data_IF_145863317390
#
_entry.id   IF_145863317390
#
_cell.length_a   1.000
_cell.length_b   1.000
_cell.length_c   1.000
_cell.angle_alpha   90.00
_cell.angle_beta   90.00
_cell.angle_gamma   90.00
#
_symmetry.space_group_name_H-M   'P 1'
#
loop_
_entity.id
_entity.type
_entity.pdbx_description
1 polymer ?
#
# COMPACT_ATOMS: atom_id res chain seq x y z
N UNK A 1 -11.12 -17.59 -7.22
CA UNK A 1 -10.39 -16.88 -6.59
C UNK A 1 -9.31 -16.82 -7.61
N UNK A 2 -8.35 -15.92 -7.95
CA UNK A 2 -7.18 -15.73 -8.30
C UNK A 2 -5.66 -15.59 -7.00
N UNK A 3 -5.29 -16.23 -6.88
CA UNK A 3 -4.11 -16.44 -6.19
C UNK A 3 -3.05 -15.55 -6.38
N UNK A 4 -2.93 -15.83 -7.55
CA UNK A 4 -1.80 -15.12 -9.25
C UNK A 4 -1.97 -14.33 -10.08
N UNK A 5 -1.27 -13.50 -10.58
CA UNK A 5 -1.86 -13.03 -11.92
C UNK A 5 -2.06 -13.95 -12.82
N UNK A 6 -1.29 -15.18 -12.74
CA UNK A 6 -1.80 -16.40 -13.29
C UNK A 6 -2.62 -16.79 -13.70
N UNK A 7 -3.24 -16.94 -12.60
CA UNK A 7 -4.54 -17.52 -12.87
C UNK A 7 -5.61 -16.99 -13.23
N UNK A 8 -5.53 -15.37 -12.49
CA UNK A 8 -6.84 -14.83 -13.25
C UNK A 8 -6.36 -14.18 -15.01
N UNK A 9 -5.16 -14.67 -15.78
CA UNK A 9 -5.24 -14.79 -17.14
C UNK A 9 -5.44 -15.69 -17.86
N UNK A 10 -4.93 -16.86 -16.76
CA UNK A 10 -5.58 -18.01 -17.70
C UNK A 10 -7.23 -18.36 -17.91
N UNK A 11 -8.10 -17.83 -16.70
CA UNK A 11 -9.43 -17.79 -16.80
C UNK A 11 -9.96 -16.17 -17.51
N UNK A 12 -9.42 -15.67 -18.07
CA UNK A 12 -10.03 -14.65 -18.46
C UNK A 12 -9.71 -14.84 -20.37
N UNK A 13 -8.10 -15.63 -20.15
CA UNK A 13 -8.08 -15.48 -21.93
C UNK A 13 -7.53 -16.94 -22.39
N UNK A 14 -7.61 -17.53 -21.18
CA UNK A 14 -7.31 -19.35 -21.70
C UNK A 14 -5.50 -19.25 -21.94
N UNK A 15 -4.47 -18.12 -21.54
CA UNK A 15 -3.57 -18.45 -21.07
C UNK A 15 -2.95 -18.63 -20.17
N UNK A 16 -1.95 -19.39 -20.16
CA UNK A 16 -1.35 -19.99 -18.43
C UNK A 16 0.24 -19.67 -19.01
N UNK A 17 0.41 -18.54 -18.29
CA UNK A 17 2.23 -17.56 -18.12
C UNK A 17 2.42 -17.89 -16.74
N UNK A 18 2.99 -18.70 -16.53
CA UNK A 18 3.83 -18.49 -15.08
C UNK A 18 4.05 -17.68 -14.15
N UNK A 19 3.60 -16.78 -14.04
CA UNK A 19 3.76 -15.41 -13.80
C UNK A 19 4.34 -15.44 -11.66
N UNK A 20 5.70 -15.22 -10.80
CA UNK A 20 5.44 -15.24 -9.87
C UNK A 20 5.33 -13.88 -9.26
N UNK A 21 3.41 -13.39 -9.76
CA UNK A 21 3.22 -11.90 -9.02
C UNK A 21 1.58 -12.59 -8.72
N UNK A 22 1.88 -12.32 -6.98
CA UNK A 22 0.34 -12.46 -6.07
C UNK A 22 -0.49 -11.34 -6.82
N UNK A 23 -1.32 -11.45 -6.47
CA UNK A 23 -2.60 -11.05 -6.77
C UNK A 23 -2.75 -9.71 -6.03
N UNK A 24 -2.60 -9.85 -4.95
CA UNK A 24 -3.10 -9.23 -3.58
C UNK A 24 -1.24 -8.22 -3.87
N UNK A 25 -0.48 -8.48 -4.06
CA UNK A 25 0.76 -7.59 -3.90
C UNK A 25 0.42 -6.49 -5.23
N UNK A 26 0.15 -7.48 -6.46
CA UNK A 26 0.02 -6.57 -7.53
C UNK A 26 -0.92 -5.32 -7.21
N UNK A 27 -2.31 -5.39 -6.57
CA UNK A 27 -3.16 -4.51 -6.27
C UNK A 27 -2.83 -3.71 -5.60
N UNK A 28 -2.06 -3.64 -4.84
CA UNK A 28 -1.62 -2.95 -3.54
C UNK A 28 -0.46 -2.05 -4.45
N UNK A 29 0.93 -2.53 -5.55
CA UNK A 29 1.76 -1.69 -6.17
C UNK A 29 0.63 -0.89 -6.80
N UNK A 30 -0.51 -1.03 -8.10
CA UNK A 30 -1.48 -0.77 -8.47
C UNK A 30 -2.34 0.82 -7.34
N UNK A 31 -2.46 0.49 -6.18
CA UNK A 31 -2.95 1.35 -4.99
C UNK A 31 -1.64 2.38 -5.07
N UNK A 32 -0.57 1.96 -4.71
CA UNK A 32 0.17 3.33 -4.70
C UNK A 32 0.15 4.49 -5.78
N UNK A 33 0.59 3.81 -7.22
CA UNK A 33 0.43 4.10 -8.28
C UNK A 33 -0.83 5.32 -8.19
N UNK A 34 -2.09 4.98 -8.41
CA UNK A 34 -3.09 5.47 -8.11
C UNK A 34 -3.03 6.97 -7.26
N UNK A 35 -2.80 6.46 -5.93
CA UNK A 35 -3.14 7.49 -4.91
C UNK A 35 -1.86 8.40 -5.44
N UNK A 36 -0.38 7.95 -5.74
CA UNK A 36 0.51 9.01 -6.23
C UNK A 36 -0.13 9.64 -6.95
N UNK A 37 -0.83 9.65 -8.45
CA UNK A 37 -1.48 10.29 -9.00
C UNK A 37 -2.14 10.94 -8.57
N UNK A 38 -3.12 11.04 -8.00
CA UNK A 38 -4.22 11.52 -7.27
C UNK A 38 -3.74 12.45 -6.61
N UNK A 39 -2.75 12.42 -5.54
CA UNK A 39 -1.98 13.54 -4.44
C UNK A 39 -1.59 14.39 -5.91
N UNK A 40 -0.47 14.00 -6.28
CA UNK A 40 0.49 14.65 -7.83
C UNK A 40 -0.65 15.57 -8.36
N UNK A 41 -1.67 15.23 -8.63
CA UNK A 41 -2.72 16.17 -9.20
C UNK A 41 -3.40 16.99 -8.65
N UNK A 42 -3.94 16.91 -7.46
CA UNK A 42 -4.23 18.21 -6.25
C UNK A 42 -3.17 18.92 -5.77
N UNK A 43 -1.76 18.36 -5.38
CA UNK A 43 -0.60 19.28 -4.84
C UNK A 43 -0.55 19.97 -6.42
N UNK A 44 -0.72 19.71 -7.73
CA UNK A 44 -0.10 20.50 -8.49
C UNK A 44 -1.69 21.74 -9.10
N UNK A 45 -2.50 21.48 -8.74
CA UNK A 45 -4.03 21.78 -8.98
C UNK A 45 -3.80 23.16 -7.67
N UNK A 46 -3.91 22.82 -6.08
CA UNK A 46 -3.34 23.92 -5.25
C UNK A 46 -1.93 25.21 -5.53
N UNK A 47 -0.84 24.27 -5.70
CA UNK A 47 0.16 24.80 -6.39
C UNK A 47 -0.41 26.27 -7.43
N UNK A 48 -1.14 25.71 -8.59
CA UNK A 48 -1.85 26.85 -9.45
C UNK A 48 -2.78 27.67 -8.61
N UNK A 49 -3.25 27.21 -7.60
CA UNK A 49 -5.02 27.97 -7.09
C UNK A 49 -3.65 29.12 -6.07
N UNK A 50 -2.30 29.28 -5.72
CA UNK A 50 -1.61 29.74 -5.21
C UNK A 50 -1.33 29.33 -3.56
N UNK A 51 -1.80 28.03 -3.23
CA UNK A 51 -2.00 27.63 -1.92
C UNK A 51 -0.75 27.16 -1.36
N UNK A 52 0.17 26.55 -2.34
CA UNK A 52 1.26 25.92 -2.28
C UNK A 52 2.48 26.21 -3.20
N UNK A 53 3.37 26.85 -2.64
CA UNK A 53 4.89 27.28 -3.38
C UNK A 53 5.86 25.95 -3.59
N UNK A 54 6.54 27.12 -4.98
CA UNK A 54 7.63 25.57 -5.38
C UNK A 54 8.96 25.88 -4.21
N UNK A 55 9.56 25.14 -3.98
CA UNK A 55 11.31 25.39 -3.39
C UNK A 55 12.22 25.23 -3.61
N UNK A 56 13.12 26.37 -3.17
CA UNK A 56 14.10 26.63 -4.19
C UNK A 56 15.97 25.66 -3.39
N UNK A 57 15.93 24.96 -4.64
CA UNK A 57 17.07 24.00 -3.66
C UNK A 57 18.74 24.06 -4.44
N UNK A 58 19.53 24.22 -4.02
CA UNK A 58 21.19 24.07 -4.32
C UNK A 58 21.18 22.57 -4.83
N UNK A 59 21.25 22.71 -5.87
CA UNK A 59 21.73 21.53 -6.81
C UNK A 59 22.88 21.34 -7.17
N UNK A 60 24.34 20.40 -6.77
CA UNK A 60 25.44 20.41 -7.51
C UNK A 60 25.04 19.79 -9.16
N UNK A 61 25.77 20.60 -9.94
CA UNK A 61 25.82 19.79 -11.27
C UNK A 61 27.14 19.62 -11.41
N UNK A 62 27.13 17.88 -12.28
CA UNK A 62 28.70 17.98 -12.30
C UNK A 62 29.82 17.37 -11.67
N UNK A 63 29.07 17.10 -10.66
CA UNK A 63 30.61 15.78 -9.57
C UNK A 63 30.79 14.75 -10.02
N UNK A 64 32.02 14.37 -9.30
CA UNK A 64 32.38 12.87 -10.19
C UNK A 64 31.31 12.38 -9.06
N UNK A 65 31.63 11.02 -9.51
CA UNK A 65 31.05 9.53 -8.90
C UNK A 65 31.35 9.83 -7.44
N UNK A 66 30.84 9.91 -6.39
CA UNK A 66 30.94 9.81 -5.02
C UNK A 66 31.40 8.37 -4.63
N UNK A 67 32.23 8.20 -3.78
CA UNK A 67 32.33 6.75 -3.39
C UNK A 67 30.92 5.71 -2.91
N UNK A 68 30.35 6.62 -2.12
CA UNK A 68 28.89 6.34 -2.00
C UNK A 68 28.22 5.54 -2.80
N UNK A 69 28.14 6.74 -3.89
CA UNK A 69 26.87 5.97 -5.00
C UNK A 69 28.10 4.71 -5.62
N UNK A 70 29.39 4.89 -6.00
CA UNK A 70 29.68 3.38 -6.29
C UNK A 70 29.78 2.52 -5.69
N UNK A 71 30.22 2.47 -4.61
CA UNK A 71 29.39 1.57 -3.52
C UNK A 71 28.12 0.89 -3.70
N UNK A 72 27.12 2.07 -3.59
CA UNK A 72 25.84 1.53 -3.93
C UNK A 72 25.57 1.49 -5.43
N UNK A 73 25.74 0.98 -6.09
CA UNK A 73 25.73 1.18 -7.52
C UNK A 73 26.32 -0.62 -7.97
N UNK A 74 27.13 -0.60 -6.84
CA UNK A 74 28.04 -2.22 -7.14
C UNK A 74 27.03 -3.29 -6.47
N UNK A 75 26.88 -3.03 -5.37
CA UNK A 75 25.64 -3.63 -4.26
C UNK A 75 24.25 -4.05 -4.91
N UNK A 76 24.17 -3.01 -5.17
CA UNK A 76 22.54 -2.73 -5.65
C UNK A 76 22.40 -3.55 -6.71
N UNK A 77 23.65 -3.74 -7.55
CA UNK A 77 23.87 -4.69 -8.81
C UNK A 77 24.36 -5.84 -8.67
N UNK A 78 25.17 -6.10 -7.93
CA UNK A 78 25.09 -7.38 -7.38
C UNK A 78 24.31 -8.46 -6.42
N UNK A 79 23.75 -7.46 -5.80
CA UNK A 79 21.88 -8.31 -5.14
C UNK A 79 21.00 -8.41 -5.96
N UNK A 80 20.88 -7.35 -7.37
CA UNK A 80 19.84 -7.69 -8.47
C UNK A 80 20.52 -9.14 -9.08
N UNK A 81 21.77 -9.15 -9.60
CA UNK A 81 21.95 -10.04 -10.35
C UNK A 81 22.36 -11.68 -9.72
N UNK A 82 22.72 -11.49 -7.63
CA UNK A 82 22.77 -12.22 -7.67
C UNK A 82 21.97 -13.55 -7.37
N UNK A 83 20.62 -12.48 -7.67
CA UNK A 83 18.94 -13.24 -7.09
C UNK A 83 18.35 -13.69 -9.13
N UNK A 84 18.56 -12.67 -9.55
CA UNK A 84 17.84 -12.50 -10.75
C UNK A 84 18.44 -13.37 -11.79
N UNK A 85 19.75 -13.82 -11.58
CA UNK A 85 20.53 -14.85 -12.73
C UNK A 85 20.14 -16.28 -12.05
N UNK A 86 20.02 -16.44 -10.47
CA UNK A 86 19.41 -17.84 -10.10
C UNK A 86 17.77 -17.67 -10.58
N UNK A 87 17.23 -16.97 -10.19
CA UNK A 87 15.82 -17.16 -10.70
C UNK A 87 15.74 -17.40 -12.12
N UNK A 88 16.45 -17.20 -12.95
CA UNK A 88 16.26 -17.47 -14.52
C UNK A 88 16.86 -19.10 -14.75
N UNK A 89 17.25 -19.52 -13.97
CA UNK A 89 17.94 -20.79 -13.57
C UNK A 89 16.67 -21.87 -13.22
N UNK A 90 16.22 -21.22 -12.03
CA UNK A 90 15.17 -22.05 -11.10
C UNK A 90 13.78 -21.12 -10.96
N UNK A 91 13.15 -21.20 -12.42
CA UNK A 91 12.19 -20.17 -12.71
C UNK A 91 11.02 -20.81 -11.92
N UNK A 92 11.40 -21.93 -11.61
CA UNK A 92 9.96 -22.88 -11.21
C UNK A 92 10.02 -22.50 -9.52
N UNK A 93 10.76 -22.66 -8.91
CA UNK A 93 10.98 -22.15 -7.23
C UNK A 93 10.70 -20.73 -7.25
N UNK A 94 10.83 -19.81 -7.97
CA UNK A 94 10.49 -18.25 -7.84
C UNK A 94 9.03 -18.24 -8.21
N UNK A 95 8.17 -19.11 -9.17
CA UNK A 95 7.02 -19.30 -9.40
C UNK A 95 6.63 -19.74 -8.12
N UNK A 96 6.44 -21.17 -7.78
CA UNK A 96 6.14 -21.89 -6.70
C UNK A 96 6.04 -20.90 -4.96
N UNK A 97 7.34 -20.48 -4.72
CA UNK A 97 7.21 -19.79 -3.32
C UNK A 97 8.43 -18.37 -3.97
N UNK A 98 8.02 -17.01 -4.18
CA UNK A 98 8.87 -16.04 -4.52
C UNK A 98 9.20 -15.53 -3.52
N UNK A 99 8.38 -15.66 -2.17
CA UNK A 99 8.87 -14.83 -0.86
C UNK A 99 10.10 -15.18 -0.37
N UNK A 100 10.22 -16.84 -0.33
CA UNK A 100 11.22 -18.15 0.16
C UNK A 100 12.28 -17.82 -0.74
N UNK A 101 12.26 -17.98 -2.16
CA UNK A 101 13.08 -17.26 -3.00
C UNK A 101 14.14 -16.45 -3.15
N UNK A 102 13.28 -15.15 -2.66
CA UNK A 102 13.66 -13.78 -2.40
C UNK A 102 14.56 -13.89 -1.11
N UNK A 103 13.84 -14.09 -0.17
CA UNK A 103 14.56 -14.29 1.38
C UNK A 103 15.55 -15.17 1.45
N UNK A 104 15.90 -16.35 0.79
CA UNK A 104 16.99 -17.35 0.89
C UNK A 104 18.38 -16.52 0.60
N UNK A 105 19.38 -17.61 1.49
CA UNK A 105 20.77 -17.14 0.90
C UNK A 105 21.32 -17.74 -0.16
N UNK A 106 19.87 -18.59 -1.41
CA UNK A 106 20.38 -18.95 -2.18
C UNK A 106 20.28 -17.64 -3.67
N UNK A 107 21.53 -17.97 -4.63
CA UNK A 107 21.64 -16.92 -5.54
C UNK A 107 23.38 -17.09 -6.04
N UNK A 108 23.09 -16.64 -7.73
CA UNK A 108 24.42 -16.92 -8.34
C UNK A 108 25.45 -15.96 -8.32
N UNK A 109 26.52 -16.15 -7.91
CA UNK A 109 27.68 -15.34 -7.41
C UNK A 109 28.29 -15.06 -8.86
N UNK A 110 28.58 -15.56 -9.84
CA UNK A 110 28.81 -14.66 -10.85
C UNK A 110 27.94 -14.18 -11.57
N UNK A 111 26.17 -14.37 -11.42
CA UNK A 111 25.65 -13.42 -12.16
C UNK A 111 25.52 -12.17 -10.94
N UNK A 112 25.61 -11.99 -10.02
CA UNK A 112 26.23 -10.90 -8.48
C UNK A 112 27.00 -9.97 -9.54
N UNK A 113 28.41 -10.59 -9.63
CA UNK A 113 29.79 -10.21 -10.08
C UNK A 113 29.11 -9.29 -11.73
N UNK A 114 28.89 -9.80 -12.30
CA UNK A 114 28.35 -9.41 -13.42
C UNK A 114 27.59 -8.01 -13.64
N UNK A 115 26.60 -8.89 -13.00
CA UNK A 115 25.52 -7.28 -12.85
C UNK A 115 26.07 -6.33 -12.02
N UNK A 116 26.59 -6.22 -11.55
CA UNK A 116 27.58 -4.94 -10.68
C UNK A 116 28.35 -3.87 -11.26
N UNK A 117 29.30 -5.42 -12.21
CA UNK A 117 30.20 -4.76 -13.21
C UNK A 117 29.31 -3.63 -14.22
N UNK A 118 28.30 -4.37 -14.72
CA UNK A 118 27.30 -3.98 -15.82
C UNK A 118 26.20 -2.31 -15.15
N UNK A 119 26.53 -2.63 -13.92
CA UNK A 119 25.51 -1.22 -13.35
C UNK A 119 26.89 -0.34 -12.70
N UNK A 120 27.49 -0.17 -12.80
CA UNK A 120 28.85 0.55 -12.23
C UNK A 120 29.12 0.84 -13.47
N UNK A 121 29.68 0.01 -15.00
CA UNK A 121 29.90 0.88 -16.05
C UNK A 121 28.32 1.87 -16.31
N UNK A 122 27.25 1.68 -16.39
CA UNK A 122 25.90 2.20 -16.83
C UNK A 122 26.13 3.95 -15.93
N UNK A 123 26.36 3.28 -14.16
CA UNK A 123 26.52 4.38 -13.63
C UNK A 123 27.55 5.70 -13.92
N UNK A 124 28.81 5.00 -14.62
CA UNK A 124 30.12 5.53 -15.02
C UNK A 124 29.84 6.28 -16.22
N UNK A 125 29.04 6.07 -16.85
CA UNK A 125 29.15 6.09 -18.57
C UNK A 125 27.70 7.71 -18.22
N UNK A 126 26.81 7.67 -17.26
CA UNK A 126 25.79 8.75 -17.35
C UNK A 126 26.60 9.61 -16.53
N UNK A 127 27.34 9.28 -15.25
CA UNK A 127 28.03 10.86 -14.76
C UNK A 127 28.78 11.44 -15.83
N UNK A 128 30.01 10.51 -16.95
CA UNK A 128 30.51 11.42 -17.91
C UNK A 128 30.10 11.91 -18.84
N UNK A 129 28.65 11.57 -19.00
CA UNK A 129 27.91 12.44 -19.51
C UNK A 129 27.47 14.18 -19.04
N UNK A 130 27.43 14.12 -17.56
CA UNK A 130 26.88 14.93 -16.94
C UNK A 130 28.25 15.59 -16.63
N UNK A 131 29.46 15.22 -16.07
CA UNK A 131 30.37 15.73 -15.53
C UNK A 131 31.10 17.21 -15.84
N UNK A 132 31.23 18.07 -14.97
CA UNK A 132 31.70 19.24 -15.90
C UNK A 132 33.39 19.32 -15.25
N UNK A 133 34.52 20.39 -15.51
CA UNK A 133 35.66 20.95 -15.07
C UNK A 133 35.43 20.68 -13.98
N UNK A 134 34.50 21.79 -13.28
CA UNK A 134 34.44 22.53 -11.73
C UNK A 134 32.58 22.36 -11.70
N UNK A 135 32.81 21.08 -10.56
CA UNK A 135 30.56 21.16 -9.94
C UNK A 135 30.36 22.59 -10.14
N UNK A 136 29.16 22.92 -10.56
CA UNK A 136 28.61 24.40 -10.35
C UNK A 136 26.89 24.01 -9.25
N UNK A 137 27.08 24.37 -8.36
CA UNK A 137 25.77 25.02 -7.59
C UNK A 137 24.90 25.73 -8.82
N UNK A 138 23.84 25.18 -8.82
CA UNK A 138 22.68 25.98 -9.58
C UNK A 138 21.28 26.03 -8.57
N UNK A 139 20.52 26.60 -8.60
CA UNK A 139 19.45 27.22 -8.24
C UNK A 139 18.62 26.27 -8.54
N UNK A 140 17.78 24.95 -8.02
CA UNK A 140 16.73 24.16 -9.10
C UNK A 140 15.49 24.80 -8.44
N UNK A 141 14.43 25.00 -8.97
CA UNK A 141 13.27 25.51 -8.69
C UNK A 141 12.49 23.55 -8.53
N UNK A 142 12.12 23.16 -7.26
CA UNK A 142 11.50 21.54 -6.91
C UNK A 142 9.86 22.42 -6.87
N UNK A 143 8.90 21.50 -7.51
CA UNK A 143 7.64 22.03 -7.03
C UNK A 143 6.93 20.90 -6.31
N UNK A 144 6.23 20.85 -4.99
CA UNK A 144 5.24 19.90 -4.67
C UNK A 144 4.89 18.79 -5.32
N UNK A 145 4.60 18.85 -6.36
CA UNK A 145 3.83 17.91 -6.90
C UNK A 145 5.32 16.55 -7.58
N UNK A 146 6.64 17.02 -7.91
CA UNK A 146 7.61 16.52 -7.90
C UNK A 146 8.10 15.86 -6.76
N UNK A 147 7.62 15.70 -5.89
CA UNK A 147 7.97 15.24 -4.39
C UNK A 147 6.77 13.58 -4.00
N UNK A 148 6.15 13.57 -5.19
CA UNK A 148 4.86 12.91 -4.03
C UNK A 148 5.64 11.44 -4.55
N UNK A 149 6.42 10.83 -5.89
CA UNK A 149 7.37 9.71 -5.66
C UNK A 149 8.17 9.40 -4.49
N UNK A 150 9.35 10.27 -3.94
CA UNK A 150 9.92 10.82 -3.10
C UNK A 150 9.10 10.10 -1.42
N UNK A 151 7.66 10.82 -1.84
CA UNK A 151 6.90 10.68 -0.35
C UNK A 151 6.46 9.21 -0.26
N UNK A 152 5.81 9.00 -1.39
CA UNK A 152 5.42 7.48 -1.50
C UNK A 152 6.51 6.05 -1.12
N UNK A 153 7.99 6.94 -1.59
CA UNK A 153 8.86 6.19 -1.14
C UNK A 153 9.44 5.77 -0.02
N UNK A 154 9.06 6.91 0.77
CA UNK A 154 9.58 7.21 1.91
C UNK A 154 8.52 6.25 3.22
N UNK A 155 7.55 6.73 2.56
CA UNK A 155 6.17 6.07 3.27
C UNK A 155 6.29 4.39 2.95
N UNK A 156 6.70 3.94 2.06
CA UNK A 156 6.73 2.59 1.78
C UNK A 156 7.79 1.73 2.96
N UNK A 157 8.40 2.52 2.63
CA UNK A 157 10.06 1.94 3.12
C UNK A 157 9.91 2.41 4.84
N UNK A 158 9.62 3.50 5.34
CA UNK A 158 9.14 3.88 6.67
C UNK A 158 7.81 2.54 7.28
N UNK A 159 7.26 2.77 6.93
CA UNK A 159 5.55 1.67 6.81
C UNK A 159 5.91 0.47 7.28
N UNK A 160 6.56 -0.52 6.14
CA UNK A 160 6.88 -1.52 6.35
C UNK A 160 7.74 -1.56 7.36
N UNK A 161 8.96 -0.85 7.73
CA UNK A 161 9.76 -0.96 9.19
C UNK A 161 8.95 -0.42 10.14
N UNK A 162 8.11 0.17 10.52
CA UNK A 162 7.07 0.38 11.60
C UNK A 162 6.23 -0.13 11.93
N UNK A 163 5.38 -0.87 10.80
CA UNK A 163 4.41 -2.15 11.16
C UNK A 163 5.39 -2.98 11.78
N UNK A 164 6.95 -3.47 11.46
CA UNK A 164 7.30 -4.72 11.73
C UNK A 164 7.82 -4.05 13.49
N UNK A 165 8.50 -3.09 13.53
CA UNK A 165 8.28 -2.43 15.07
C UNK A 165 7.55 -3.03 15.88
N UNK A 166 6.30 -2.32 15.07
CA UNK A 166 5.60 -2.49 16.21
C UNK A 166 4.59 -3.70 16.48
N UNK A 167 4.57 -4.50 15.42
CA UNK A 167 4.52 -6.27 15.52
C UNK A 167 5.21 -6.75 16.63
N UNK A 168 6.66 -6.41 16.62
CA UNK A 168 7.64 -6.84 17.48
C UNK A 168 7.46 -6.47 18.88
N UNK A 169 7.03 -4.71 19.09
CA UNK A 169 6.56 -4.14 20.51
C UNK A 169 5.37 -5.22 21.17
N UNK A 170 4.44 -5.48 20.04
CA UNK A 170 3.06 -6.02 20.63
C UNK A 170 3.64 -7.83 20.91
N UNK A 171 4.21 -8.13 20.07
CA UNK A 171 4.78 -9.42 20.45
C UNK A 171 6.10 -9.68 21.10
N UNK A 172 6.32 -9.23 22.03
CA UNK A 172 7.70 -9.37 22.86
C UNK A 172 8.51 -10.64 23.39
N UNK A 173 7.46 -11.31 23.59
CA UNK A 173 7.70 -12.56 24.13
C UNK A 173 8.32 -13.57 22.47
N UNK A 174 7.63 -13.30 22.12
CA UNK A 174 8.28 -14.25 20.51
C UNK A 174 9.14 -13.65 19.90
N UNK A 175 9.52 -12.18 20.13
CA UNK A 175 10.49 -11.03 19.61
C UNK A 175 11.52 -11.53 20.50
N UNK A 176 12.04 -11.82 21.75
CA UNK A 176 12.87 -12.19 22.70
C UNK A 176 13.33 -13.69 22.35
N UNK A 177 12.62 -14.57 21.92
CA UNK A 177 12.93 -16.13 21.76
C UNK A 177 13.67 -16.17 20.55
N UNK A 178 13.11 -15.07 19.40
CA UNK A 178 14.48 -15.31 18.15
C UNK A 178 14.24 -13.66 17.56
N UNK A 179 14.73 -12.87 18.08
CA UNK A 179 14.99 -11.80 17.59
C UNK A 179 15.49 -11.57 15.91
N UNK A 180 16.06 -12.10 15.39
CA UNK A 180 16.52 -12.20 13.87
C UNK A 180 16.00 -12.90 13.42
N UNK A 181 14.84 -13.93 13.06
CA UNK A 181 14.37 -14.14 12.74
C UNK A 181 12.91 -13.68 12.46
N UNK A 182 12.28 -13.15 13.80
CA UNK A 182 11.10 -12.48 13.85
C UNK A 182 11.37 -10.90 13.06
N UNK A 183 12.72 -10.25 13.24
CA UNK A 183 13.28 -8.97 12.26
C UNK A 183 13.03 -9.13 10.87
N UNK A 184 13.35 -10.24 10.32
CA UNK A 184 14.06 -10.02 8.84
C UNK A 184 12.46 -11.36 8.39
N UNK A 185 11.90 -11.76 9.36
CA UNK A 185 10.08 -12.37 8.41
C UNK A 185 9.58 -11.39 8.02
N UNK A 186 9.07 -11.75 6.73
CA UNK A 186 7.74 -11.02 6.22
C UNK A 186 6.21 -11.13 6.81
N UNK A 187 6.22 -11.94 7.65
CA UNK A 187 5.07 -12.26 8.50
C UNK A 187 4.84 -11.62 9.63
N UNK A 188 3.66 -10.78 10.20
CA UNK A 188 3.88 -10.50 11.41
C UNK A 188 4.15 -8.46 10.82
N UNK A 189 3.16 -7.88 10.15
CA UNK A 189 2.97 -6.46 10.66
C UNK A 189 2.13 -5.98 10.77
N UNK A 190 2.31 -5.17 11.78
CA UNK A 190 1.02 -4.24 12.45
C UNK A 190 0.84 -3.44 11.30
N UNK A 191 -0.66 -3.09 11.02
CA UNK A 191 -1.31 -2.17 10.03
C UNK A 191 -0.84 -0.37 11.21
N UNK A 192 -1.06 -0.76 12.04
CA UNK A 192 -0.61 0.84 12.88
C UNK A 192 0.57 1.39 12.92
N UNK A 193 1.55 0.36 13.28
CA UNK A 193 2.76 0.71 12.87
C UNK A 193 3.18 1.27 11.58
N UNK A 194 2.68 0.41 10.45
CA UNK A 194 3.17 1.35 9.27
C UNK A 194 2.18 2.85 8.80
N UNK A 195 1.52 2.84 9.44
CA UNK A 195 0.45 4.20 9.14
C UNK A 195 1.16 5.13 9.62
N UNK A 196 1.68 5.16 11.12
CA UNK A 196 1.85 5.87 11.81
C UNK A 196 3.54 6.25 11.50
N UNK A 197 4.25 5.05 10.89
CA UNK A 197 5.61 5.74 10.93
C UNK A 197 5.68 5.96 9.12
N UNK A 198 4.94 5.96 8.45
CA UNK A 198 4.71 6.01 6.89
C UNK A 198 3.81 7.65 7.10
N UNK A 199 2.92 7.98 8.16
CA UNK A 199 2.52 9.25 7.83
C UNK A 199 3.30 10.39 8.31
N UNK A 200 4.35 10.05 9.39
CA UNK A 200 4.95 11.19 10.02
C UNK A 200 6.59 11.07 8.88
N UNK A 201 7.17 10.16 8.51
CA UNK A 201 7.49 10.48 7.26
C UNK A 201 7.24 11.01 6.40
N UNK A 202 6.51 10.86 6.00
CA UNK A 202 6.01 12.03 4.64
C UNK A 202 6.01 13.30 5.38
N UNK A 203 5.31 13.55 6.32
CA UNK A 203 4.82 14.73 6.98
C UNK A 203 6.33 15.53 7.25
N UNK A 204 7.41 14.84 7.43
CA UNK A 204 8.55 15.21 7.83
C UNK A 204 9.60 15.73 6.66
N UNK A 205 9.22 14.43 5.55
CA UNK A 205 9.79 15.20 4.67
C UNK A 205 9.22 16.20 3.93
N UNK A 206 8.01 16.35 3.71
CA UNK A 206 7.26 17.55 3.09
C UNK A 206 7.47 18.90 3.90
N UNK A 207 7.54 18.63 5.24
CA UNK A 207 8.09 20.05 5.88
C UNK A 207 9.88 20.20 5.77
N UNK A 208 10.41 19.18 4.94
CA UNK A 208 11.91 20.03 4.96
C UNK A 208 11.44 20.87 3.75
N UNK A 209 10.61 20.73 2.45
CA UNK A 209 10.10 21.36 1.42
C UNK A 209 9.11 22.48 1.57
N UNK A 210 9.21 22.93 2.90
CA UNK A 210 8.23 24.38 3.17
C UNK A 210 6.57 23.89 2.62
N UNK A 211 6.15 23.01 2.49
CA UNK A 211 5.28 22.47 1.91
C UNK A 211 3.87 22.53 3.17
N UNK A 212 2.89 22.70 2.93
CA UNK A 212 2.20 23.64 4.41
C UNK A 212 1.43 21.94 4.41
N UNK A 213 1.28 21.24 5.47
CA UNK A 213 0.90 20.19 6.02
C UNK A 213 -0.39 19.76 6.03
N UNK A 214 -1.04 21.08 6.54
CA UNK A 214 -2.75 21.32 5.89
C UNK A 214 -3.52 20.73 4.30
N UNK A 215 -2.61 21.59 3.62
CA UNK A 215 -2.87 21.64 2.05
C UNK A 215 -2.47 19.95 1.88
N UNK A 216 -1.18 19.53 1.89
CA UNK A 216 -0.85 17.98 1.84
C UNK A 216 -1.77 17.10 1.98
N UNK A 217 -2.53 16.98 3.45
CA UNK A 217 -3.39 16.00 4.19
C UNK A 217 -4.71 16.23 3.26
N UNK A 218 -5.40 17.23 3.06
CA UNK A 218 -6.48 17.41 2.15
C UNK A 218 -5.91 16.68 0.93
N UNK A 219 -4.90 16.95 0.72
CA UNK A 219 -4.74 16.62 -0.99
C UNK A 219 -4.21 15.11 -1.07
N UNK A 220 -4.25 14.37 -0.05
CA UNK A 220 -3.80 13.03 0.52
C UNK A 220 -5.02 12.19 0.46
N UNK A 221 -6.20 12.88 1.07
CA UNK A 221 -7.75 12.39 1.41
C UNK A 221 -8.20 11.34 0.67
N UNK A 222 -8.29 12.24 -0.87
CA UNK A 222 -9.37 11.44 -1.79
C UNK A 222 -8.19 10.21 -2.59
N UNK A 223 -6.85 10.43 -2.74
CA UNK A 223 -5.98 9.72 -2.92
C UNK A 223 -5.26 8.45 -1.58
N UNK A 224 -6.13 8.35 -0.59
CA UNK A 224 -5.95 7.36 0.29
C UNK A 224 -6.93 6.43 0.18
N UNK A 225 -8.20 6.89 0.32
CA UNK A 225 -9.39 6.41 -0.12
C UNK A 225 -9.48 5.90 -1.11
N UNK A 226 -9.09 5.92 -2.32
CA UNK A 226 -8.70 5.65 -3.93
C UNK A 226 -7.78 4.16 -3.69
N UNK A 227 -6.63 4.17 -3.02
CA UNK A 227 -5.85 3.45 -2.39
C UNK A 227 -6.04 2.11 -1.71
N UNK A 228 -6.93 2.41 -0.77
CA UNK A 228 -7.98 1.53 0.12
C UNK A 228 -8.49 0.80 -0.92
N UNK A 229 -9.70 1.34 -1.47
CA UNK A 229 -10.63 0.49 -2.33
C UNK A 229 -9.94 -0.01 -3.17
N UNK A 230 -8.55 0.29 -4.07
CA UNK A 230 -7.55 -0.56 -5.05
C UNK A 230 -7.36 -1.93 -4.37
N UNK A 231 -6.66 -1.50 -3.21
CA UNK A 231 -6.36 -2.72 -2.04
C UNK A 231 -7.18 -3.80 -2.14
N UNK A 232 -8.22 -3.01 -1.54
CA UNK A 232 -9.55 -4.36 -1.31
C UNK A 232 -9.85 -5.12 -2.18
N UNK A 233 -9.48 -4.42 -3.72
CA UNK A 233 -9.76 -5.31 -5.19
C UNK A 233 -8.78 -6.60 -5.08
N UNK A 234 -7.27 -6.41 -4.02
CA UNK A 234 -6.42 -7.57 -3.90
C UNK A 234 -7.36 -8.31 -3.21
N UNK A 235 -7.31 -7.80 -1.90
CA UNK A 235 -8.13 -9.01 -1.01
C UNK A 235 -9.09 -9.63 -1.42
N UNK A 236 -10.43 -8.95 -2.00
CA UNK A 236 -11.52 -9.58 -2.86
C UNK A 236 -11.14 -10.94 -3.63
N UNK A 237 -9.65 -10.38 -5.00
CA UNK A 237 -9.29 -11.74 -5.95
C UNK A 237 -8.56 -12.58 -5.48
N UNK A 238 -7.85 -12.15 -4.56
CA UNK A 238 -6.90 -13.25 -3.88
C UNK A 238 -7.87 -14.42 -3.03
N UNK A 239 -8.68 -13.77 -1.97
CA UNK A 239 -9.27 -14.46 -1.06
C UNK A 239 -8.65 -14.62 0.05
N UNK A 240 -8.10 -13.71 1.12
CA UNK A 240 -7.06 -13.57 1.65
C UNK A 240 -7.31 -13.24 3.05
N UNK A 241 -8.83 -13.61 3.64
CA UNK A 241 -9.27 -13.78 4.70
C UNK A 241 -10.55 -13.14 4.95
N UNK A 242 -10.10 -11.56 4.28
CA UNK A 242 -10.66 -10.09 4.24
C UNK A 242 -12.17 -10.62 3.61
N UNK A 243 -13.09 -11.42 4.76
CA UNK A 243 -14.48 -11.61 4.50
C UNK A 243 -15.29 -11.69 5.30
N UNK A 244 -16.45 -11.90 5.20
CA UNK A 244 -17.18 -11.89 6.90
C UNK A 244 -18.09 -13.09 7.25
N UNK A 245 -18.77 -12.64 8.29
CA UNK A 245 -19.25 -13.79 8.70
C UNK A 245 -20.26 -14.98 7.80
N UNK A 246 -20.93 -16.14 7.98
CA UNK A 246 -21.75 -17.09 7.41
C UNK A 246 -22.84 -16.16 6.98
N UNK A 247 -23.26 -16.06 5.61
CA UNK A 247 -24.49 -16.06 5.31
C UNK A 247 -25.22 -16.84 4.52
N UNK A 248 -26.07 -17.09 5.07
CA UNK A 248 -27.00 -18.02 4.73
C UNK A 248 -28.32 -17.77 4.23
N UNK A 249 -28.20 -16.02 4.25
CA UNK A 249 -30.27 -15.41 3.83
C UNK A 249 -29.75 -15.54 2.36
N UNK A 250 -31.33 -15.80 1.69
CA UNK A 250 -31.24 -15.42 0.31
C UNK A 250 -30.86 -14.38 -0.11
N UNK A 251 -30.68 -14.21 -1.34
CA UNK A 251 -29.98 -12.98 -2.23
C UNK A 251 -31.83 -12.70 -2.16
N UNK A 252 -31.69 -10.71 -1.71
CA UNK A 252 -32.92 -10.58 -2.21
C UNK A 252 -33.39 -10.32 -3.56
N UNK A 253 -34.45 -10.52 -3.75
CA UNK A 253 -35.26 -10.45 -5.54
C UNK A 253 -34.76 -9.31 -5.80
N UNK A 254 -34.69 -7.88 -5.22
CA UNK A 254 -34.66 -6.38 -6.01
C UNK A 254 -33.25 -6.61 -6.18
N UNK A 255 -31.93 -7.38 -6.07
CA UNK A 255 -30.87 -7.68 -6.54
C UNK A 255 -30.77 -9.39 -7.15
N UNK A 256 -31.59 -9.27 -8.05
CA UNK A 256 -31.87 -10.76 -8.81
C UNK A 256 -30.91 -10.33 -9.64
N UNK A 257 -30.66 -9.15 -10.29
CA UNK A 257 -30.00 -8.76 -11.44
C UNK A 257 -28.41 -8.80 -11.72
N UNK A 258 -28.02 -8.88 -10.12
CA UNK A 258 -26.67 -8.82 -9.61
C UNK A 258 -26.22 -10.49 -9.72
N UNK A 259 -24.79 -11.17 -9.82
CA UNK A 259 -24.29 -12.27 -9.58
C UNK A 259 -24.25 -13.09 -8.36
N UNK A 260 -24.77 -14.12 -7.61
CA UNK A 260 -24.57 -14.55 -6.13
C UNK A 260 -23.52 -13.77 -5.41
N UNK A 261 -22.11 -14.05 -5.76
CA UNK A 261 -21.35 -13.94 -5.07
C UNK A 261 -21.06 -12.10 -4.67
N UNK A 262 -21.57 -11.29 -5.04
CA UNK A 262 -22.00 -10.34 -4.64
C UNK A 262 -22.59 -9.98 -3.45
N UNK A 263 -23.50 -11.01 -2.81
CA UNK A 263 -24.01 -11.32 -1.24
C UNK A 263 -24.07 -11.95 -1.13
N UNK A 264 -23.31 -13.58 -1.42
CA UNK A 264 -23.02 -13.89 -0.40
C UNK A 264 -21.66 -15.37 -1.60
N UNK A 265 -20.52 -15.99 -0.87
CA UNK A 265 -19.50 -16.30 -1.48
C UNK A 265 -18.92 -17.07 -0.72
N UNK A 266 -18.01 -17.94 -1.02
CA UNK A 266 -17.30 -19.38 -0.94
C UNK A 266 -15.92 -19.04 -0.69
N UNK A 267 -15.59 -17.94 -1.77
CA UNK A 267 -14.06 -17.89 -2.06
C UNK A 267 -13.62 -19.01 -2.45
N UNK A 268 -13.89 -19.93 -3.32
CA UNK A 268 -12.73 -21.12 -3.92
C UNK A 268 -11.17 -20.70 -4.38
N UNK A 269 -10.38 -21.80 -4.11
CA UNK A 269 -9.06 -21.07 -4.62
C UNK A 269 -8.58 -20.23 -3.84
N UNK A 270 -9.31 -19.36 -2.27
CA UNK A 270 -8.28 -18.79 -1.79
C UNK A 270 -6.55 -18.79 -1.28
N UNK A 271 -6.32 -17.73 -1.21
CA UNK A 271 -4.77 -17.49 -0.84
C UNK A 271 -4.45 -18.44 0.54
N UNK A 272 -4.89 -18.14 1.57
CA UNK A 272 -4.86 -19.01 2.77
C UNK A 272 -5.26 -20.65 2.79
N UNK A 273 -6.11 -20.76 1.63
CA UNK A 273 -6.25 -22.44 1.56
C UNK A 273 -6.96 -22.76 3.14
N UNK A 274 -8.28 -22.26 3.45
CA UNK A 274 -9.27 -22.13 4.43
C UNK A 274 -10.27 -22.56 3.93
N UNK A 275 -11.16 -23.71 4.72
CA UNK A 275 -12.43 -24.08 4.93
C UNK A 275 -12.20 -25.58 4.05
N UNK A 276 -12.84 -26.11 3.64
CA UNK A 276 -12.66 -27.49 3.20
C UNK A 276 -12.24 -28.23 1.73
N UNK A 277 -11.46 -29.13 1.36
CA UNK A 277 -11.24 -29.17 0.28
C UNK A 277 -12.18 -29.28 -0.89
N UNK A 278 -11.82 -28.27 -2.05
CA UNK A 278 -12.95 -28.66 -3.48
C UNK A 278 -12.57 -29.74 -4.04
N UNK A 279 -13.81 -31.13 -4.65
CA UNK A 279 -14.13 -32.15 -4.87
C UNK A 279 -13.08 -31.98 -6.19
N UNK A 280 -12.22 -32.96 -6.58
CA UNK A 280 -11.63 -33.20 -7.93
C UNK A 280 -10.21 -31.94 -7.88
N UNK A 281 -9.75 -31.53 -7.02
CA UNK A 281 -8.86 -30.42 -6.99
C UNK A 281 -7.75 -31.51 -6.54
N UNK A 282 -6.62 -30.97 -6.74
CA UNK A 282 -5.20 -31.21 -5.98
C UNK A 282 -4.07 -30.20 -6.54
N UNK A 283 -3.42 -30.06 -5.43
CA UNK A 283 -2.22 -29.08 -5.44
C UNK A 283 -2.60 -27.81 -4.77
N UNK A 284 -1.91 -26.87 -5.00
CA UNK A 284 -2.00 -25.47 -3.85
C UNK A 284 -3.24 -24.66 -4.59
N UNK A 285 -4.10 -23.69 -3.16
CA UNK A 285 -5.10 -23.26 -3.39
C UNK A 285 -6.43 -24.43 -3.88
N UNK A 286 -6.58 -25.71 -3.19
CA UNK A 286 -7.85 -25.84 -3.78
C UNK A 286 -8.93 -26.59 -2.43
N UNK A 287 -8.63 -25.34 -2.06
CA UNK A 287 -10.07 -25.18 -0.74
C UNK A 287 -10.86 -23.93 -1.11
N UNK A 288 -12.14 -24.05 -0.67
CA UNK A 288 -13.27 -23.45 -0.35
C UNK A 288 -13.66 -23.52 0.99
N UNK A 289 -14.63 -21.98 1.55
CA UNK A 289 -15.19 -21.93 2.53
C UNK A 289 -16.70 -22.57 3.05
N UNK A 290 -16.97 -23.58 3.37
CA UNK A 290 -17.71 -24.97 4.15
C UNK A 290 -18.85 -24.11 3.95
N UNK A 291 -19.43 -23.12 4.44
CA UNK A 291 -20.63 -21.73 4.21
C UNK A 291 -20.22 -20.63 3.42
N UNK A 292 -21.34 -20.41 2.29
CA UNK A 292 -20.76 -19.30 1.96
C UNK A 292 -20.79 -18.20 2.95
N UNK A 293 -20.06 -16.62 2.58
CA UNK A 293 -19.59 -15.66 3.71
C UNK A 293 -20.43 -14.31 3.13
N UNK A 294 -20.22 -13.00 3.87
CA UNK A 294 -20.45 -11.86 3.44
C UNK A 294 -19.17 -11.54 2.23
N UNK A 295 -19.31 -11.01 0.89
CA UNK A 295 -17.87 -10.55 0.89
C UNK A 295 -17.44 -8.79 0.78
N UNK A 296 -17.24 -9.16 2.17
CA UNK A 296 -16.80 -8.11 2.91
C UNK A 296 -15.83 -6.60 1.99
N UNK A 297 -14.69 -7.28 1.34
CA UNK A 297 -13.65 -6.63 0.95
C UNK A 297 -14.37 -6.33 -0.52
N UNK A 298 -15.12 -6.87 -1.31
CA UNK A 298 -15.98 -6.41 -1.62
C UNK A 298 -16.79 -5.21 -1.96
N UNK A 299 -17.72 -5.28 -0.59
CA UNK A 299 -18.25 -3.67 -0.10
C UNK A 299 -17.32 -2.93 0.71
N UNK A 300 -16.20 -3.37 0.68
CA UNK A 300 -15.39 -1.60 1.06
C UNK A 300 -14.60 -1.44 -0.17
N UNK A 301 -14.20 -2.59 -1.28
CA UNK A 301 -14.59 -1.41 -2.69
C UNK A 301 -15.15 -0.25 -3.22
N UNK A 302 -16.75 -0.91 -3.26
CA UNK A 302 -17.54 -0.19 -3.53
C UNK A 302 -17.58 1.53 -2.50
N UNK A 303 -17.78 1.02 -1.21
CA UNK A 303 -17.94 2.02 -0.61
C UNK A 303 -16.92 3.08 -0.64
N UNK A 304 -15.23 2.24 -0.89
CA UNK A 304 -14.95 3.36 -0.75
C UNK A 304 -14.12 4.62 -2.28
N UNK A 305 -14.98 3.83 -3.06
CA UNK A 305 -15.04 4.19 -5.02
C UNK A 305 -16.08 5.30 -4.40
N UNK A 306 -17.23 5.08 -3.83
CA UNK A 306 -18.06 5.94 -3.81
C UNK A 306 -18.02 7.07 -2.89
N UNK A 307 -17.10 7.06 -1.39
CA UNK A 307 -16.43 8.08 -0.76
C UNK A 307 -15.67 8.84 -1.61
N UNK A 308 -14.72 7.84 -2.46
CA UNK A 308 -13.56 8.63 -3.02
C UNK A 308 -14.06 9.53 -3.94
N UNK A 309 -15.30 8.97 -4.59
CA UNK A 309 -15.89 10.14 -5.52
C UNK A 309 -16.84 11.32 -5.06
N UNK A 310 -17.38 11.00 -3.80
CA UNK A 310 -17.70 12.08 -3.07
C UNK A 310 -16.64 13.23 -2.28
N UNK A 311 -15.30 12.69 -1.74
CA UNK A 311 -14.45 13.68 -1.66
C UNK A 311 -13.72 14.31 -3.04
N UNK A 312 -13.60 13.70 -3.77
CA UNK A 312 -13.43 14.31 -4.98
C UNK A 312 -14.29 15.56 -6.03
N UNK A 313 -15.76 15.08 -5.45
CA UNK A 313 -16.76 16.51 -5.77
C UNK A 313 -16.49 17.41 -4.76
N UNK A 314 -15.70 16.93 -3.61
CA UNK A 314 -16.01 18.38 -2.51
C UNK A 314 -14.74 18.90 -2.97
N UNK A 315 -13.89 18.62 -3.18
CA UNK A 315 -12.12 19.30 -2.94
C UNK A 315 -12.48 20.72 -3.17
N UNK A 316 -13.19 20.36 -4.38
CA UNK A 316 -13.50 22.24 -4.76
C UNK A 316 -14.19 23.28 -4.02
N UNK A 317 -14.68 22.58 -3.10
CA UNK A 317 -15.85 23.22 -2.56
C UNK A 317 -15.46 24.09 -1.23
N UNK A 318 -14.77 23.08 -1.00
CA UNK A 318 -13.62 22.83 0.52
C UNK A 318 -12.70 24.06 0.70
N UNK A 319 -13.18 25.16 0.73
CA UNK A 319 -11.49 26.12 1.17
C UNK A 319 -11.18 26.42 2.51
N UNK A 320 -10.97 25.57 3.32
CA UNK A 320 -10.83 25.33 4.74
C UNK A 320 -9.65 24.06 4.49
N UNK A 321 -8.36 24.80 5.25
CA UNK A 321 -7.16 23.93 4.78
C UNK A 321 -7.40 22.82 5.88
N UNK A 322 -7.13 21.46 5.40
CA UNK A 322 -7.05 20.29 6.53
C UNK A 322 -8.66 19.79 6.83
N UNK A 323 -9.47 20.64 5.94
CA UNK A 323 -11.16 20.18 6.25
C UNK A 323 -11.19 19.08 5.61
N UNK A 324 -11.07 18.79 4.50
CA UNK A 324 -11.47 17.39 3.80
C UNK A 324 -10.70 16.47 4.52
N UNK A 325 -9.48 16.48 4.89
CA UNK A 325 -8.76 15.29 5.28
C UNK A 325 -9.89 14.91 6.29
N UNK A 326 -10.34 15.71 7.49
CA UNK A 326 -11.31 15.23 8.69
C UNK A 326 -12.52 14.76 7.95
N UNK A 327 -12.89 15.49 6.75
CA UNK A 327 -14.78 14.87 6.17
C UNK A 327 -13.92 13.27 6.23
N UNK A 328 -12.73 13.15 5.38
CA UNK A 328 -12.04 11.73 4.91
C UNK A 328 -12.30 10.74 6.37
N UNK A 329 -11.41 11.39 7.39
CA UNK A 329 -11.69 10.52 8.63
C UNK A 329 -13.02 10.22 9.49
N UNK A 330 -13.91 10.87 8.57
CA UNK A 330 -15.31 10.48 9.37
C UNK A 330 -15.77 9.31 8.33
N UNK A 331 -15.93 9.36 7.20
CA UNK A 331 -16.47 8.21 6.21
C UNK A 331 -15.49 7.29 6.11
N UNK A 332 -14.38 7.43 6.52
CA UNK A 332 -13.58 5.89 6.87
C UNK A 332 -14.03 5.76 8.10
N UNK A 333 -14.36 6.28 9.02
CA UNK A 333 -14.43 5.58 10.11
C UNK A 333 -16.14 5.05 10.27
N UNK A 334 -16.57 6.00 9.44
CA UNK A 334 -18.50 5.19 9.13
C UNK A 334 -18.65 3.76 8.13
N UNK A 335 -17.68 3.94 7.39
CA UNK A 335 -17.44 2.71 6.57
C UNK A 335 -16.78 1.34 7.24
N UNK A 336 -15.65 1.49 8.08
CA UNK A 336 -15.33 0.48 8.75
C UNK A 336 -16.31 0.52 10.14
N UNK A 337 -16.68 1.31 10.34
CA UNK A 337 -18.16 0.58 11.68
C UNK A 337 -19.01 -0.34 10.94
N UNK A 338 -19.46 -0.28 9.82
CA UNK A 338 -20.74 -1.08 9.41
C UNK A 338 -20.08 -2.34 8.67
N UNK A 339 -19.03 -2.36 8.07
CA UNK A 339 -18.06 -3.66 7.66
C UNK A 339 -17.60 -4.48 8.59
N UNK A 340 -17.15 -3.58 9.90
CA UNK A 340 -17.09 -4.48 10.65
C UNK A 340 -17.72 -5.21 11.48
N UNK A 341 -19.41 -4.68 11.31
CA UNK A 341 -20.67 -5.39 11.99
C UNK A 341 -20.49 -6.89 11.30
N UNK A 342 -20.05 -7.16 10.21
CA UNK A 342 -20.55 -8.41 9.24
C UNK A 342 -19.29 -9.12 8.54
N UNK A 343 -18.06 -7.90 9.19
CA UNK A 343 -16.65 -9.35 9.25
C UNK A 343 -16.47 -9.95 10.16
N UNK A 344 -15.69 -11.30 9.87
CA UNK A 344 -15.28 -12.37 11.17
C UNK A 344 -14.19 -11.71 12.09
N UNK A 345 -14.43 -11.74 12.75
CA UNK A 345 -13.15 -10.82 13.96
C UNK A 345 -13.06 -11.54 15.04
N UNK A 346 -12.32 -11.48 15.82
CA UNK A 346 -11.94 -12.21 16.74
C UNK A 346 -12.34 -10.92 17.99
N UNK A 347 -13.51 -11.30 18.61
CA UNK A 347 -13.98 -10.03 19.82
C UNK A 347 -12.97 -10.39 20.79
N UNK A 348 -12.86 -8.81 20.96
CA UNK A 348 -11.42 -8.29 22.38
C UNK A 348 -12.94 -8.45 23.26
N UNK A 349 -12.43 -8.91 24.17
CA UNK A 349 -14.10 -8.96 25.47
C UNK A 349 -13.58 -7.75 26.66
N UNK A 350 -13.40 -6.70 25.58
CA UNK A 350 -13.59 -5.04 26.26
C UNK A 350 -15.08 -4.68 26.66
N UNK A 351 -15.65 -4.54 27.53
CA UNK A 351 -16.72 -4.16 27.89
C UNK A 351 -17.90 -4.61 27.34
N UNK A 352 -18.08 -6.05 27.24
CA UNK A 352 -19.06 -6.67 26.77
C UNK A 352 -19.12 -6.93 25.02
N UNK A 353 -17.71 -7.12 24.48
CA UNK A 353 -18.23 -7.80 22.87
C UNK A 353 -17.85 -6.48 21.87
N UNK A 354 -17.07 -5.11 22.02
CA UNK A 354 -16.71 -4.39 21.33
C UNK A 354 -15.46 -4.56 20.27
N UNK A 355 -15.79 -4.55 19.15
CA UNK A 355 -13.84 -4.84 18.49
C UNK A 355 -13.26 -3.51 18.73
N UNK A 356 -12.12 -4.14 18.57
CA UNK A 356 -10.83 -2.52 17.97
C UNK A 356 -11.08 -2.00 17.28
N UNK A 357 -11.31 -2.43 16.12
CA UNK A 357 -12.06 -1.24 14.98
C UNK A 357 -13.03 -1.00 15.23
N UNK A 358 -14.20 -1.03 15.57
CA UNK A 358 -15.27 -0.11 16.34
C UNK A 358 -14.64 0.98 17.31
N UNK A 359 -13.86 0.76 18.21
CA UNK A 359 -13.42 1.75 19.32
C UNK A 359 -12.83 3.02 18.21
N UNK A 360 -11.86 2.22 17.09
CA UNK A 360 -10.81 3.12 16.36
C UNK A 360 -12.03 3.98 15.40
N UNK A 361 -12.63 3.16 15.09
CA UNK A 361 -13.55 3.78 14.30
C UNK A 361 -14.34 5.40 14.81
N UNK A 362 -15.20 4.73 15.89
CA UNK A 362 -15.88 5.94 16.76
C UNK A 362 -14.63 6.96 17.41
N UNK A 363 -13.62 6.69 17.42
CA UNK A 363 -12.47 8.16 17.53
C UNK A 363 -12.32 8.70 16.51
N UNK A 364 -12.30 7.71 15.26
CA UNK A 364 -11.94 8.63 14.06
C UNK A 364 -13.01 9.39 13.53
N UNK A 365 -14.20 8.89 13.95
CA UNK A 365 -15.50 9.82 13.65
C UNK A 365 -15.57 11.10 14.87
N UNK A 366 -15.32 11.09 15.76
CA UNK A 366 -15.19 12.29 16.63
C UNK A 366 -13.98 13.05 15.94
N UNK A 367 -12.86 12.80 16.01
CA UNK A 367 -11.68 13.75 15.56
C UNK A 367 -12.06 14.11 14.62
N UNK A 368 -12.82 13.96 13.73
CA UNK A 368 -13.10 13.96 12.57
C UNK A 368 -13.95 15.46 12.46
N UNK A 369 -15.03 15.29 13.74
CA UNK A 369 -16.14 16.06 13.92
C UNK A 369 -15.45 17.39 14.87
N UNK A 370 -14.26 17.15 15.54
CA UNK A 370 -13.85 18.20 16.54
C UNK A 370 -12.72 18.94 15.84
N UNK A 371 -12.60 18.56 14.76
CA UNK A 371 -11.22 19.09 13.78
C UNK A 371 -11.66 19.53 12.63
N UNK A 372 -13.21 19.71 12.14
CA UNK A 372 -13.62 20.15 11.37
C UNK A 372 -14.50 21.72 11.48
N UNK A 373 -15.04 21.39 13.54
CA UNK A 373 -15.32 22.63 13.77
C UNK A 373 -14.51 23.46 14.63
N UNK A 374 -13.12 22.92 15.08
CA UNK A 374 -11.81 23.53 15.27
C UNK A 374 -11.67 24.49 13.95
N UNK A 375 -11.67 23.95 12.92
CA UNK A 375 -10.73 24.55 12.00
C UNK A 375 -11.84 25.94 10.99
N UNK A 376 -13.07 25.47 11.19
CA UNK A 376 -14.58 26.28 10.77
C UNK A 376 -14.29 27.45 11.70
N UNK A 377 -14.40 27.12 12.85
CA UNK A 377 -14.54 28.59 14.10
C UNK A 377 -12.50 29.40 13.62
N UNK A 378 -11.57 28.62 13.56
CA UNK A 378 -10.15 29.07 13.70
C UNK A 378 -10.30 30.33 12.43
N UNK A 379 -11.17 30.01 11.39
CA UNK A 379 -11.31 30.55 9.92
C UNK A 379 -11.90 31.54 9.95
N UNK A 380 -13.15 31.60 10.67
CA UNK A 380 -14.49 32.82 11.27
C UNK A 380 -13.57 33.80 12.14
N UNK A 381 -12.50 33.46 12.75
CA UNK A 381 -11.80 34.35 13.97
C UNK A 381 -10.83 35.45 12.92
N UNK A 382 -10.56 34.93 11.75
CA UNK A 382 -8.77 35.27 10.91
C UNK A 382 -9.85 35.83 10.11
#
# INVERSE_FOLDING_TARGET
>A
MYPTISHLLFDLFGINIPLPIQTFGFWVAIAFIFASWIISNELKRKEKEGFLSSTKVNEIIGESLTTSEIISSLLTGFFIGFKFIEALFHYTDLVNNPQDFILSTRGNLLGGILIAAISFYLKWTENNKTKLATPKTTEKIVHPFELVGNMTMIAAVSGIIGAKIFHNLENMDAFLADPIGQLISFSGLTFYGGLIAGGVSVIWYANKYKINTKHLIDSAAPGLMLAYGVGRIGCQMSGDGDWGIDNLAPKPEWMSFLPDWMWSYTFPHNVINAGVPIEGCTGNFCMELANPVWPTAFYEVIMSLAIFGILWAMRKHIKVPGALFFIYLAFNGVERFFIEKIRINTEYNILGGITQAEIISFSLILTAIIGVTYLYKSKKAV
#
